data_IF_405366366406
#
_entry.id   IF_405366366406
#
_cell.length_a   1.000
_cell.length_b   1.000
_cell.length_c   1.000
_cell.angle_alpha   90.00
_cell.angle_beta   90.00
_cell.angle_gamma   90.00
#
_symmetry.space_group_name_H-M   'P 1'
#
loop_
_entity.id
_entity.type
_entity.pdbx_description
1 polymer ?
#
# COMPACT_ATOMS: atom_id res chain seq x y z
N UNK A 1 -39.01 22.42 11.34
CA UNK A 1 -38.10 22.64 10.63
C UNK A 1 -37.88 22.01 9.37
N UNK A 2 -37.78 22.67 7.81
CA UNK A 2 -37.65 21.73 7.04
C UNK A 2 -36.08 21.39 6.71
N UNK A 3 -36.16 20.32 6.46
CA UNK A 3 -34.63 19.86 6.23
C UNK A 3 -33.83 20.01 5.01
N UNK A 4 -34.70 20.88 4.59
CA UNK A 4 -33.97 22.06 2.89
C UNK A 4 -33.65 23.32 3.54
N UNK A 5 -33.94 24.16 4.75
CA UNK A 5 -33.21 25.32 5.19
C UNK A 5 -32.43 24.82 6.27
N UNK A 6 -32.72 23.80 6.46
CA UNK A 6 -31.45 23.50 7.78
C UNK A 6 -29.67 23.23 7.00
N UNK A 7 -29.78 22.87 5.95
CA UNK A 7 -28.94 22.90 5.02
C UNK A 7 -28.46 23.74 4.57
N UNK A 8 -29.28 24.55 4.23
CA UNK A 8 -29.18 26.25 2.79
C UNK A 8 -28.28 26.85 4.20
N UNK A 9 -29.04 27.10 5.51
CA UNK A 9 -28.41 27.96 6.26
C UNK A 9 -27.12 27.75 6.96
N UNK A 10 -26.80 26.75 7.35
CA UNK A 10 -25.64 25.64 7.85
C UNK A 10 -24.35 26.24 6.67
N UNK A 11 -24.72 25.50 5.62
CA UNK A 11 -23.45 25.68 4.58
C UNK A 11 -23.08 26.63 4.33
N UNK A 12 -23.58 27.75 4.37
CA UNK A 12 -23.29 29.40 4.28
C UNK A 12 -22.30 29.82 5.22
N UNK A 13 -22.67 29.30 6.35
CA UNK A 13 -21.64 29.63 7.79
C UNK A 13 -20.52 29.10 7.77
N UNK A 14 -20.04 28.26 6.80
CA UNK A 14 -19.27 27.48 6.67
C UNK A 14 -18.03 27.69 5.33
N UNK A 15 -18.79 28.53 4.62
CA UNK A 15 -18.03 29.35 4.03
C UNK A 15 -17.67 30.55 3.99
N UNK A 16 -17.57 30.99 5.00
CA UNK A 16 -16.53 32.22 5.77
C UNK A 16 -15.09 32.31 6.07
N UNK A 17 -14.39 32.29 4.83
CA UNK A 17 -12.86 32.62 4.72
C UNK A 17 -12.30 31.01 5.09
N UNK A 18 -11.97 30.06 4.27
CA UNK A 18 -10.33 29.69 4.33
C UNK A 18 -10.25 29.08 2.65
N UNK A 19 -9.80 29.39 1.68
CA UNK A 19 -8.79 28.80 0.36
C UNK A 19 -8.16 27.55 0.77
N UNK A 20 -8.76 26.45 1.77
CA UNK A 20 -7.65 25.21 2.35
C UNK A 20 -7.98 24.43 0.44
N UNK A 21 -7.31 25.79 -0.32
CA UNK A 21 -7.04 24.22 -1.82
C UNK A 21 -5.87 23.98 -1.85
N UNK A 22 -5.80 22.69 -1.37
CA UNK A 22 -4.52 21.35 -0.84
C UNK A 22 -4.52 20.84 0.30
N UNK A 23 -4.69 20.02 0.90
CA UNK A 23 -3.73 18.97 0.43
C UNK A 23 -4.82 17.53 0.25
N UNK A 24 -5.98 17.52 -0.82
CA UNK A 24 -6.17 16.26 -1.04
C UNK A 24 -5.19 15.51 -1.77
N UNK A 25 -4.13 14.55 -1.02
CA UNK A 25 -4.03 13.57 -1.82
C UNK A 25 -4.72 12.54 -2.45
N UNK A 26 -4.06 12.57 -3.89
CA UNK A 26 -4.36 11.83 -4.69
C UNK A 26 -4.76 10.52 -4.16
N UNK A 27 -6.05 9.70 -4.13
CA UNK A 27 -6.15 8.08 -3.73
C UNK A 27 -5.29 7.51 -5.43
N UNK A 28 -4.24 7.12 -5.30
CA UNK A 28 -4.03 6.21 -6.31
C UNK A 28 -4.39 4.78 -5.38
N UNK A 29 -4.94 4.43 -6.91
CA UNK A 29 -5.47 3.21 -6.87
C UNK A 29 -4.80 1.84 -6.53
N UNK A 30 -5.04 1.24 -5.58
CA UNK A 30 -3.72 -0.27 -5.03
C UNK A 30 -3.77 -1.30 -6.49
N UNK A 31 -2.59 -1.33 -6.94
CA UNK A 31 -2.40 -2.05 -7.80
C UNK A 31 -2.47 -3.89 -7.22
N UNK A 32 -2.74 -4.75 -7.94
CA UNK A 32 -2.91 -6.27 -7.48
C UNK A 32 -2.18 -6.51 -8.88
N UNK A 33 -1.36 -7.61 -8.66
CA UNK A 33 -0.50 -8.14 -9.83
C UNK A 33 -0.48 -9.56 -8.90
N UNK A 34 -0.56 -10.48 -10.09
CA UNK A 34 0.37 -12.22 -9.51
C UNK A 34 1.51 -12.33 -9.78
N UNK A 35 2.18 -12.76 -8.96
CA UNK A 35 3.43 -13.29 -9.31
C UNK A 35 3.72 -14.39 -9.17
N UNK A 36 4.58 -14.65 -10.38
CA UNK A 36 5.36 -15.98 -10.61
C UNK A 36 6.04 -16.73 -9.42
N UNK A 37 5.45 -18.20 -9.20
CA UNK A 37 6.64 -18.52 -8.06
C UNK A 37 7.40 -19.33 -8.84
N UNK A 38 8.60 -19.18 -8.00
CA UNK A 38 9.75 -19.82 -8.14
C UNK A 38 9.83 -21.22 -7.04
N UNK A 39 11.22 -21.90 -6.96
CA UNK A 39 11.78 -22.59 -5.99
C UNK A 39 11.90 -21.64 -4.83
N UNK A 40 12.40 -20.70 -4.86
CA UNK A 40 13.02 -19.91 -3.40
C UNK A 40 12.28 -18.73 -3.06
N UNK A 41 11.54 -17.83 -3.87
CA UNK A 41 10.81 -16.87 -4.27
C UNK A 41 9.50 -16.74 -5.04
N UNK A 42 9.20 -15.28 -5.06
CA UNK A 42 7.87 -14.88 -6.17
C UNK A 42 9.11 -14.16 -6.72
N UNK A 43 8.71 -14.04 -8.40
CA UNK A 43 9.29 -13.39 -9.19
C UNK A 43 7.80 -12.14 -9.92
N UNK A 44 8.61 -10.71 -9.99
CA UNK A 44 6.96 -10.19 -10.56
C UNK A 44 7.85 -8.74 -11.56
N UNK A 45 6.64 -8.68 -12.95
CA UNK A 45 7.59 -7.77 -13.62
C UNK A 45 7.68 -6.18 -12.77
N UNK A 46 8.99 -5.66 -12.79
CA UNK A 46 9.05 -3.96 -12.88
C UNK A 46 8.22 -2.59 -13.55
N UNK A 47 7.62 -3.45 -14.55
CA UNK A 47 6.86 -2.84 -15.22
C UNK A 47 5.35 -2.49 -14.82
N UNK A 48 5.17 -3.42 -13.58
CA UNK A 48 3.83 -3.43 -13.26
C UNK A 48 3.30 -2.23 -11.80
N UNK A 49 5.33 -1.19 -11.73
CA UNK A 49 5.15 -0.31 -11.10
C UNK A 49 4.98 1.23 -12.26
N UNK A 50 5.19 0.69 -13.44
CA UNK A 50 4.97 2.12 -14.56
C UNK A 50 3.41 2.22 -14.46
N UNK A 51 3.65 3.85 -14.93
CA UNK A 51 2.16 4.67 -14.81
C UNK A 51 2.11 5.46 -15.96
N UNK A 52 1.07 5.38 -16.86
CA UNK A 52 1.12 6.16 -18.03
C UNK A 52 -0.35 6.96 -17.59
N UNK A 53 0.53 8.12 -17.16
CA UNK A 53 -1.00 9.36 -17.24
C UNK A 53 -0.22 10.44 -18.05
N UNK A 54 -1.73 10.41 -18.98
CA UNK A 54 -1.65 11.65 -19.82
C UNK A 54 -0.37 12.45 -20.50
N UNK A 55 0.67 10.79 -21.16
CA UNK A 55 1.83 11.18 -21.59
C UNK A 55 2.56 11.47 -20.63
N UNK A 56 3.04 11.72 -19.61
CA UNK A 56 4.05 11.30 -18.63
C UNK A 56 4.07 9.87 -18.36
N UNK A 57 5.34 9.39 -18.85
CA UNK A 57 5.76 7.94 -17.80
C UNK A 57 5.99 8.19 -16.18
N UNK A 58 5.70 7.70 -15.32
CA UNK A 58 6.04 8.08 -13.71
C UNK A 58 5.59 6.67 -13.35
N UNK A 59 5.88 6.15 -12.05
CA UNK A 59 5.98 5.31 -11.45
C UNK A 59 4.99 5.41 -10.21
N UNK A 60 4.03 4.29 -9.87
CA UNK A 60 3.27 4.26 -8.78
C UNK A 60 4.59 3.69 -7.66
N UNK A 61 3.97 4.39 -6.43
CA UNK A 61 4.52 4.06 -5.07
C UNK A 61 4.52 2.69 -4.81
N UNK A 62 3.59 1.68 -4.52
CA UNK A 62 3.58 0.02 -4.54
C UNK A 62 3.24 -0.58 -5.60
N UNK A 63 2.61 -1.91 -5.24
CA UNK A 63 1.89 -2.59 -5.98
C UNK A 63 1.57 -4.40 -4.52
N UNK A 64 1.18 -4.95 -4.78
CA UNK A 64 0.06 -5.70 -4.25
C UNK A 64 0.24 -6.98 -5.20
N UNK A 65 1.22 -8.09 -4.48
CA UNK A 65 2.14 -9.26 -5.23
C UNK A 65 0.96 -10.56 -4.69
N UNK A 66 -0.04 -10.72 -5.49
CA UNK A 66 -0.81 -12.66 -4.85
C UNK A 66 0.12 -13.61 -5.82
N UNK A 67 -0.35 -14.65 -5.41
CA UNK A 67 -0.17 -16.10 -5.18
C UNK A 67 -0.92 -17.07 -4.71
N UNK A 68 -1.68 -18.04 -5.65
CA UNK A 68 -2.45 -18.81 -4.38
C UNK A 68 -1.78 -19.89 -3.66
N UNK A 69 -0.37 -19.80 -4.37
CA UNK A 69 0.25 -20.87 -2.58
C UNK A 69 0.63 -19.33 -1.58
N UNK A 70 0.35 -18.32 -1.81
CA UNK A 70 0.62 -17.58 -0.21
C UNK A 70 -0.89 -17.27 0.05
N UNK A 71 -0.46 -17.56 1.85
CA UNK A 71 -2.23 -17.80 2.33
C UNK A 71 -2.18 -15.84 2.86
N UNK A 72 -1.29 -14.99 2.46
CA UNK A 72 -1.20 -13.27 2.54
C UNK A 72 -0.69 -12.97 1.16
N UNK A 73 -0.99 -11.93 0.88
CA UNK A 73 -0.33 -10.76 -0.07
C UNK A 73 0.90 -10.16 0.74
N UNK A 74 1.90 -9.84 -0.73
CA UNK A 74 2.83 -9.03 -0.34
C UNK A 74 2.75 -8.04 -1.11
N UNK A 75 2.95 -6.86 0.21
CA UNK A 75 2.96 -5.69 -0.24
C UNK A 75 4.41 -5.19 -0.54
N UNK A 76 4.65 -4.45 -1.87
CA UNK A 76 5.85 -3.98 -2.08
C UNK A 76 5.95 -2.16 -2.86
N UNK A 77 6.81 -1.81 -1.93
CA UNK A 77 6.89 -0.40 -2.41
C UNK A 77 8.25 -0.34 -2.61
N UNK A 78 8.20 0.68 -3.67
CA UNK A 78 9.36 1.48 -4.55
C UNK A 78 9.89 2.67 -3.75
N UNK A 79 11.06 2.42 -3.99
CA UNK A 79 12.06 3.75 -3.40
C UNK A 79 12.55 4.45 -4.36
N UNK A 80 13.27 3.26 -5.27
CA UNK A 80 14.55 4.15 -6.57
C UNK A 80 13.65 3.11 -7.94
N UNK A 81 15.25 2.74 -8.04
CA UNK A 81 15.60 2.24 -9.44
C UNK A 81 15.47 0.60 -8.94
N UNK A 82 16.65 0.42 -8.16
CA UNK A 82 16.87 -1.04 -7.01
C UNK A 82 16.64 -0.93 -5.87
N UNK A 83 15.83 -0.04 -5.13
CA UNK A 83 15.36 0.42 -3.91
C UNK A 83 13.76 0.10 -3.63
N UNK A 84 14.05 -1.57 -2.80
CA UNK A 84 12.12 -1.97 -2.74
C UNK A 84 12.50 -2.43 -1.10
N UNK A 85 10.77 -2.30 -0.48
CA UNK A 85 10.85 -3.31 -0.08
C UNK A 85 9.67 -4.01 -0.17
N UNK A 86 9.52 -5.62 0.58
CA UNK A 86 8.61 -6.24 0.62
C UNK A 86 8.27 -6.70 1.36
N UNK A 87 6.64 -6.72 1.93
CA UNK A 87 6.52 -7.60 3.30
C UNK A 87 5.27 -7.85 3.63
N UNK A 88 5.20 -9.09 4.31
CA UNK A 88 3.99 -10.16 4.37
C UNK A 88 2.76 -9.04 5.08
N UNK A 89 1.69 -9.38 4.42
CA UNK A 89 0.68 -8.85 4.72
C UNK A 89 -0.36 -9.50 5.61
N UNK A 90 0.08 -10.21 6.63
CA UNK A 90 -0.54 -10.46 7.29
C UNK A 90 -0.09 -9.84 9.23
N UNK A 91 -0.86 -9.16 9.73
CA UNK A 91 -1.16 -8.42 10.62
C UNK A 91 -0.36 -9.13 11.95
N UNK A 92 0.25 -8.31 12.67
CA UNK A 92 1.49 -9.33 13.66
C UNK A 92 0.78 -9.46 14.79
N UNK A 93 -0.44 -8.91 15.16
CA UNK A 93 -1.76 -8.98 16.57
C UNK A 93 -2.12 -10.15 16.75
N UNK A 94 -2.96 -10.86 15.49
CA UNK A 94 -3.58 -11.61 14.95
C UNK A 94 -3.96 -12.37 13.96
N UNK A 95 -2.80 -11.96 13.12
CA UNK A 95 -2.72 -12.72 11.73
C UNK A 95 -4.14 -12.51 10.80
N UNK A 96 -4.32 -11.05 10.74
CA UNK A 96 -5.52 -10.53 10.01
C UNK A 96 -4.83 -9.90 8.24
N UNK A 97 -5.42 -10.04 7.13
CA UNK A 97 -5.06 -9.39 6.34
C UNK A 97 -5.28 -8.12 6.19
N UNK A 98 -3.97 -7.89 5.80
CA UNK A 98 -3.33 -5.93 5.73
C UNK A 98 -4.19 -5.67 4.67
N UNK A 99 -4.20 -3.77 4.78
CA UNK A 99 -5.19 -3.25 3.30
C UNK A 99 -3.89 -2.75 3.12
N UNK A 100 -3.45 -1.99 1.62
CA UNK A 100 -2.69 -0.98 1.54
C UNK A 100 -2.97 0.41 1.45
N UNK A 101 -2.93 1.61 1.99
CA UNK A 101 -3.14 3.16 1.59
C UNK A 101 -1.91 3.41 1.30
N UNK A 102 -1.32 4.24 0.26
CA UNK A 102 -0.18 4.20 0.05
C UNK A 102 1.06 3.90 0.48
N UNK A 103 1.59 4.68 1.26
CA UNK A 103 2.87 4.31 1.89
C UNK A 103 2.77 3.56 3.39
N UNK A 104 1.20 3.13 3.38
CA UNK A 104 0.95 2.60 5.03
C UNK A 104 0.48 1.18 4.58
N UNK A 105 0.39 0.02 5.69
CA UNK A 105 -0.77 -1.09 6.17
C UNK A 105 -1.56 -0.91 7.04
N UNK A 106 -2.85 -0.94 7.02
CA UNK A 106 -3.66 -1.11 8.24
C UNK A 106 -4.33 -2.28 8.34
N UNK A 107 -4.80 -2.61 9.55
CA UNK A 107 -5.54 -3.85 9.93
C UNK A 107 -6.84 -3.19 9.79
N UNK A 108 -7.79 -3.54 9.15
CA UNK A 108 -9.45 -3.53 9.52
C UNK A 108 -10.02 -4.26 10.63
N UNK A 109 -9.39 -4.93 11.27
CA UNK A 109 -9.73 -6.24 12.47
C UNK A 109 -9.80 -4.70 13.74
N UNK A 110 -8.79 -4.38 13.67
CA UNK A 110 -8.53 -3.62 14.95
C UNK A 110 -7.59 -2.62 15.06
N UNK A 111 -7.60 -1.75 14.06
CA UNK A 111 -6.57 -0.82 13.75
C UNK A 111 -5.03 -0.57 13.69
N UNK A 112 -4.43 -1.81 13.65
CA UNK A 112 -3.46 -2.02 13.73
C UNK A 112 -2.40 -1.73 12.48
N UNK A 113 -1.70 -0.58 12.61
CA UNK A 113 -1.13 0.57 11.61
C UNK A 113 0.79 -0.11 11.27
N UNK A 114 1.12 -0.23 10.23
CA UNK A 114 2.68 -0.70 9.67
C UNK A 114 2.80 0.36 8.20
N UNK A 115 4.28 0.72 8.61
CA UNK A 115 5.13 1.90 7.22
C UNK A 115 5.32 0.65 6.05
N UNK A 116 5.62 1.59 5.35
CA UNK A 116 6.14 1.04 3.54
C UNK A 116 7.29 -0.29 4.05
N UNK A 117 7.82 0.11 5.19
CA UNK A 117 9.22 -0.95 5.63
C UNK A 117 8.51 -2.12 6.42
N UNK A 118 7.32 -2.26 6.60
CA UNK A 118 6.87 -3.13 8.05
C UNK A 118 7.33 -2.75 9.19
N UNK A 119 7.52 -1.76 9.41
CA UNK A 119 7.82 -1.19 11.05
C UNK A 119 6.41 -0.71 11.33
N UNK A 120 5.89 -1.09 12.60
CA UNK A 120 4.60 -1.09 13.27
C UNK A 120 4.46 0.32 13.93
N UNK A 121 3.64 1.36 13.45
CA UNK A 121 3.26 2.47 13.60
C UNK A 121 2.44 2.59 14.91
N UNK A 122 1.61 1.74 14.76
CA UNK A 122 -0.05 1.85 15.69
C UNK A 122 -0.34 0.66 16.08
N UNK A 123 -0.88 0.63 17.22
CA UNK A 123 -0.67 -1.15 18.17
C UNK A 123 -2.33 -1.30 17.81
N UNK A 124 -2.59 -2.57 17.80
CA UNK A 124 -2.43 -3.47 18.92
C UNK A 124 -1.26 -4.31 18.96
N UNK A 125 -0.76 -4.26 17.59
CA UNK A 125 0.51 -5.05 17.66
C UNK A 125 1.97 -4.40 17.49
N UNK A 126 2.38 -5.15 18.33
CA UNK A 126 3.78 -4.74 18.76
C UNK A 126 5.44 -5.38 18.10
N UNK A 127 4.64 -5.98 17.07
CA UNK A 127 6.23 -6.29 16.28
C UNK A 127 5.98 -5.78 14.54
N UNK A 128 7.08 -5.37 14.45
CA UNK A 128 7.15 -5.14 12.78
C UNK A 128 6.76 -6.34 11.78
N UNK A 129 6.68 -6.39 10.73
CA UNK A 129 6.00 -7.29 9.67
C UNK A 129 7.20 -7.80 9.19
N UNK A 130 6.75 -9.24 8.82
CA UNK A 130 8.31 -9.97 8.25
C UNK A 130 8.32 -9.19 6.93
N UNK A 131 9.57 -9.12 6.13
CA UNK A 131 10.55 -8.58 5.42
C UNK A 131 11.19 -9.76 4.54
N UNK A 132 10.67 -9.45 3.30
CA UNK A 132 11.61 -10.21 2.14
C UNK A 132 12.62 -9.27 1.79
N UNK A 133 13.51 -10.14 1.50
CA UNK A 133 14.92 -9.68 0.49
C UNK A 133 14.00 -9.08 -0.83
N UNK A 134 14.59 -8.32 -1.75
CA UNK A 134 14.31 -8.09 -2.74
C UNK A 134 15.38 -7.97 -3.50
N UNK A 135 15.71 -8.43 -4.81
CA UNK A 135 17.08 -8.26 -5.85
C UNK A 135 15.80 -8.06 -7.14
N UNK A 136 16.55 -6.96 -7.48
CA UNK A 136 16.30 -6.51 -9.02
C UNK A 136 17.15 -6.83 -10.36
N UNK A 137 16.63 -7.66 -11.15
CA UNK A 137 17.34 -8.43 -12.07
C UNK A 137 16.89 -7.37 -13.70
N UNK A 138 17.61 -7.15 -14.40
CA UNK A 138 16.21 -6.88 -15.83
C UNK A 138 15.38 -5.75 -15.38
N UNK A 139 14.12 -6.76 -15.71
CA UNK A 139 12.93 -5.85 -15.52
C UNK A 139 11.72 -7.08 -14.58
N UNK A 140 12.67 -7.81 -13.54
CA UNK A 140 12.03 -8.91 -12.78
C UNK A 140 12.93 -8.33 -11.76
N UNK A 141 12.11 -8.45 -10.41
CA UNK A 141 11.98 -7.90 -9.00
C UNK A 141 11.54 -9.50 -8.34
N UNK A 142 12.91 -10.08 -7.80
CA UNK A 142 12.62 -11.38 -6.94
C UNK A 142 12.92 -10.96 -5.58
N UNK A 143 11.70 -11.62 -5.29
CA UNK A 143 11.31 -11.69 -3.58
C UNK A 143 11.95 -12.81 -2.94
N UNK A 144 12.65 -13.13 -2.25
CA UNK A 144 12.79 -14.10 -1.58
C UNK A 144 12.14 -14.38 -0.18
N UNK A 145 11.87 -15.58 -0.24
CA UNK A 145 10.56 -15.78 0.54
C UNK A 145 11.55 -17.33 2.19
N UNK A 146 12.29 -17.59 1.70
CA UNK A 146 13.20 -18.36 2.53
C UNK A 146 13.82 -17.31 3.77
N UNK A 147 13.61 -16.43 3.52
CA UNK A 147 14.34 -15.31 4.84
C UNK A 147 13.21 -15.31 6.16
N UNK A 148 13.84 -15.87 7.10
CA UNK A 148 12.36 -15.65 8.14
C UNK A 148 12.67 -14.51 9.41
#
# INVERSE_FOLDING_TARGET
MNRREFIANTCAACLGATAVSGLLSSCSSTRYTSGTMGKDGITVSTDEFKTNKKGKNGYRPFIVVRNESLKYPIYVYRFGETEYSAVWMQCTHQGAELQASGDQLQCSAHGSEFSNKGKVTNGPADKDLRSFPVTVNNNELFIDLRKV
#
